data_IF_678187963138
#
_entry.id   IF_678187963138
#
_cell.length_a   1.000
_cell.length_b   1.000
_cell.length_c   1.000
_cell.angle_alpha   90.00
_cell.angle_beta   90.00
_cell.angle_gamma   90.00
#
_symmetry.space_group_name_H-M   'P 1'
#
loop_
_entity.id
_entity.type
_entity.pdbx_description
1 polymer ?
#
# COMPACT_ATOMS: atom_id res chain seq x y z
N UNK A 1 -7.52 -8.17 -8.66
CA UNK A 1 -6.46 -8.01 -8.16
C UNK A 1 -6.85 -8.39 -6.80
N UNK A 2 -6.06 -9.57 -6.09
CA UNK A 2 -6.52 -10.16 -4.87
C UNK A 2 -6.01 -9.17 -3.44
N UNK A 3 -6.78 -8.88 -3.23
CA UNK A 3 -7.21 -8.00 -1.85
C UNK A 3 -5.49 -7.82 -1.28
N UNK A 4 -4.72 -7.08 -0.93
CA UNK A 4 -3.39 -7.99 -0.17
C UNK A 4 -3.88 -7.97 1.05
N UNK A 5 -4.16 -9.03 1.76
CA UNK A 5 -4.63 -9.83 2.85
C UNK A 5 -3.47 -9.37 4.04
N UNK A 6 -3.88 -8.80 5.12
CA UNK A 6 -3.30 -8.22 6.30
C UNK A 6 -2.38 -9.59 6.64
N UNK A 7 -2.73 -10.57 6.02
CA UNK A 7 -2.24 -12.14 6.53
C UNK A 7 -0.82 -12.58 5.57
N UNK A 8 -0.89 -11.71 4.16
CA UNK A 8 0.25 -12.01 3.47
C UNK A 8 1.30 -10.97 3.57
N UNK A 9 0.50 -9.81 4.68
CA UNK A 9 1.52 -8.66 5.03
C UNK A 9 2.40 -8.95 5.96
N UNK A 10 1.93 -9.55 6.88
CA UNK A 10 2.53 -10.06 8.02
C UNK A 10 3.64 -11.08 7.85
N UNK A 11 3.89 -11.57 7.09
CA UNK A 11 4.99 -13.06 6.68
C UNK A 11 6.34 -12.17 5.99
N UNK A 12 5.76 -10.69 5.44
CA UNK A 12 7.10 -10.41 4.77
C UNK A 12 7.98 -9.52 6.22
N UNK A 13 9.00 -9.83 5.27
CA UNK A 13 10.11 -8.92 6.27
C UNK A 13 9.91 -7.14 5.73
N UNK A 14 10.60 -6.73 6.83
CA UNK A 14 10.38 -5.24 6.72
C UNK A 14 10.71 -4.54 5.28
N UNK A 15 12.02 -4.60 4.89
CA UNK A 15 12.79 -4.82 3.75
C UNK A 15 11.47 -4.88 2.05
N UNK A 16 10.90 -5.90 2.19
CA UNK A 16 9.90 -6.27 1.59
C UNK A 16 8.72 -5.84 1.38
N UNK A 17 8.22 -5.67 2.69
CA UNK A 17 6.85 -4.24 2.82
C UNK A 17 7.28 -3.18 2.24
N UNK A 18 8.32 -2.23 2.75
CA UNK A 18 8.82 -1.27 1.79
C UNK A 18 9.23 -1.41 0.33
N UNK A 19 9.52 -2.49 -0.23
CA UNK A 19 9.54 -2.60 -1.91
C UNK A 19 8.29 -2.82 -2.10
N UNK A 20 7.09 -3.38 -1.70
CA UNK A 20 5.73 -3.56 -1.98
C UNK A 20 5.03 -2.34 -2.10
N UNK A 21 5.75 -1.16 -0.91
CA UNK A 21 4.72 0.04 -0.44
C UNK A 21 5.25 0.40 -1.83
N UNK A 22 6.73 0.81 -2.16
CA UNK A 22 7.20 1.87 -3.33
C UNK A 22 6.45 1.22 -4.99
N UNK A 23 6.55 -0.14 -4.54
CA UNK A 23 4.97 -0.58 -6.29
C UNK A 23 3.99 0.01 -5.33
N UNK A 24 3.18 -0.29 -5.27
CA UNK A 24 2.09 0.48 -4.51
C UNK A 24 1.81 1.68 -4.59
N UNK A 25 2.59 2.54 -4.38
CA UNK A 25 2.64 3.69 -4.71
C UNK A 25 3.00 4.51 -6.19
N UNK A 26 3.64 3.53 -6.87
CA UNK A 26 4.07 4.06 -8.19
C UNK A 26 2.50 3.53 -9.20
N UNK A 27 1.63 2.56 -8.72
CA UNK A 27 0.29 2.20 -9.09
C UNK A 27 -0.51 3.32 -8.91
N UNK A 28 -0.41 4.02 -7.65
CA UNK A 28 -1.62 5.01 -6.83
C UNK A 28 -1.07 6.80 -7.94
N UNK A 29 0.07 6.51 -8.29
CA UNK A 29 0.51 7.84 -8.87
C UNK A 29 0.16 7.62 -10.61
N UNK A 30 0.59 6.35 -11.09
CA UNK A 30 -0.48 6.30 -12.40
C UNK A 30 -1.59 6.52 -12.32
N UNK A 31 -2.70 5.82 -11.40
CA UNK A 31 -3.75 6.72 -11.27
C UNK A 31 -4.62 7.49 -10.89
N UNK A 32 -3.93 8.42 -10.03
CA UNK A 32 -3.80 10.23 -9.76
C UNK A 32 -3.18 10.51 -11.07
N UNK A 33 -2.21 10.32 -11.86
CA UNK A 33 -2.50 11.14 -12.99
C UNK A 33 -3.04 10.89 -13.98
N UNK A 34 -4.11 9.34 -14.27
CA UNK A 34 -5.26 9.13 -14.95
C UNK A 34 -6.31 10.31 -14.51
N UNK A 35 -6.55 9.93 -13.30
CA UNK A 35 -7.25 11.06 -12.54
C UNK A 35 -7.62 12.44 -12.52
N UNK A 36 -6.38 12.81 -13.13
CA UNK A 36 -5.82 14.70 -13.22
C UNK A 36 -6.23 14.81 -14.43
N UNK A 37 -6.13 13.50 -15.54
CA UNK A 37 -6.02 14.07 -16.65
C UNK A 37 -7.45 13.84 -17.02
N UNK A 38 -8.24 13.16 -17.05
CA UNK A 38 -9.73 12.48 -17.72
C UNK A 38 -10.80 12.75 -16.54
N UNK A 39 -10.40 13.25 -14.95
CA UNK A 39 -11.50 14.01 -14.36
C UNK A 39 -11.86 12.44 -13.43
N UNK A 40 -11.77 11.32 -14.18
CA UNK A 40 -12.23 10.25 -12.94
C UNK A 40 -11.21 9.29 -13.05
N UNK A 41 -10.89 8.39 -12.34
CA UNK A 41 -10.07 7.01 -11.94
C UNK A 41 -10.58 6.20 -13.13
N UNK A 42 -9.57 5.65 -13.58
CA UNK A 42 -9.96 4.23 -14.51
C UNK A 42 -10.85 3.10 -14.08
N UNK A 43 -10.05 2.95 -12.93
CA UNK A 43 -11.02 1.88 -11.89
C UNK A 43 -10.86 2.26 -10.48
N UNK A 44 -12.29 3.23 -10.31
CA UNK A 44 -12.41 3.81 -8.35
C UNK A 44 -12.45 2.60 -7.38
N UNK A 45 -12.54 1.72 -8.10
CA UNK A 45 -12.55 0.48 -7.17
C UNK A 45 -11.23 -0.07 -6.73
N UNK A 46 -10.09 -0.26 -7.50
CA UNK A 46 -8.80 -0.49 -7.57
C UNK A 46 -8.29 0.81 -7.02
N UNK A 47 -8.48 2.08 -7.43
CA UNK A 47 -7.92 3.69 -6.66
C UNK A 47 -8.27 3.19 -4.87
N UNK A 48 -9.42 2.94 -4.49
CA UNK A 48 -9.52 2.75 -3.21
C UNK A 48 -8.91 1.65 -2.34
N UNK A 49 -8.69 -0.14 -3.38
CA UNK A 49 -7.77 -0.98 -2.92
C UNK A 49 -6.51 -0.64 -2.46
N UNK A 50 -6.16 0.61 -4.01
CA UNK A 50 -4.44 0.96 -3.67
C UNK A 50 -3.94 1.64 -2.18
N UNK A 51 -4.96 3.26 -1.67
CA UNK A 51 -4.92 3.43 -0.73
C UNK A 51 -4.98 2.45 0.53
N UNK A 52 -5.77 1.88 0.53
CA UNK A 52 -5.86 0.37 1.67
C UNK A 52 -4.60 -0.06 1.34
N UNK A 53 -4.45 -0.76 0.50
CA UNK A 53 -3.07 -1.55 0.57
C UNK A 53 -1.85 -0.43 1.40
N UNK A 54 -1.84 0.82 0.99
CA UNK A 54 -0.61 1.38 1.00
C UNK A 54 -0.93 1.91 2.50
N UNK A 55 -2.28 1.93 3.58
CA UNK A 55 -2.62 2.42 4.81
C UNK A 55 -1.84 1.04 5.17
N UNK A 56 -2.19 -0.16 5.12
CA UNK A 56 -2.14 -1.29 5.72
C UNK A 56 -0.40 -1.68 5.79
N UNK A 57 0.44 -1.46 5.00
CA UNK A 57 2.15 -1.29 4.92
C UNK A 57 2.35 -0.06 6.30
N UNK A 58 1.76 0.66 5.77
CA UNK A 58 2.75 1.72 6.63
C UNK A 58 2.08 1.42 7.72
N UNK A 59 0.83 0.93 8.37
CA UNK A 59 0.47 0.41 9.72
C UNK A 59 1.32 -0.17 10.59
N UNK A 60 1.67 -1.89 9.31
CA UNK A 60 2.62 -2.80 10.06
C UNK A 60 3.76 -2.40 9.99
N UNK A 61 4.67 -1.21 9.02
CA UNK A 61 5.54 -1.05 9.48
C UNK A 61 6.25 -0.01 10.79
N UNK A 62 5.31 0.49 11.30
CA UNK A 62 5.04 1.63 12.06
C UNK A 62 5.16 0.69 13.41
N UNK A 63 3.79 -0.44 13.54
CA UNK A 63 3.88 -1.44 14.35
C UNK A 63 4.94 -2.16 14.86
N UNK A 64 5.60 -2.27 13.85
CA UNK A 64 6.76 -3.03 14.02
C UNK A 64 8.52 -2.21 14.66
N UNK A 65 7.96 -0.94 14.05
CA UNK A 65 9.04 -0.10 14.63
C UNK A 65 8.35 0.05 15.89
N UNK A 66 7.62 0.40 16.20
CA UNK A 66 6.94 0.52 17.90
C UNK A 66 7.50 -0.82 18.65
N UNK A 67 7.16 -2.02 17.86
CA UNK A 67 7.78 -3.00 18.89
C UNK A 67 9.51 -3.13 19.48
N UNK A 68 9.96 -2.52 17.93
CA UNK A 68 11.50 -3.20 18.00
C UNK A 68 12.37 -2.01 19.26
N UNK A 69 11.30 -0.68 19.46
CA UNK A 69 12.22 0.46 20.56
C UNK A 69 11.74 0.19 21.87
N UNK A 70 10.99 -1.14 22.27
CA UNK A 70 10.33 -1.29 23.76
C UNK A 70 11.45 -2.30 24.33
N UNK A 71 12.29 -2.58 23.65
CA UNK A 71 13.56 -3.55 24.51
C UNK A 71 14.62 -3.48 25.03
#
# INVERSE_FOLDING_TARGET
MAVVRKTDLKGLGDDALKEKLVEVEKELRAEQAARKSSGKPDNPGRFRELKKARARIKTLLSSRKKKGSKE
#
